data_IF_243210268276
#
_entry.id   IF_243210268276
#
_cell.length_a   1.000
_cell.length_b   1.000
_cell.length_c   1.000
_cell.angle_alpha   90.00
_cell.angle_beta   90.00
_cell.angle_gamma   90.00
#
_symmetry.space_group_name_H-M   'P 1'
#
loop_
_entity.id
_entity.type
_entity.pdbx_description
1 polymer ?
#
# COMPACT_ATOMS: atom_id res chain seq x y z
N UNK A 1 16.06 7.89 -25.90
CA UNK A 1 14.92 7.38 -26.74
C UNK A 1 13.34 8.17 -25.87
N UNK A 2 12.90 8.72 -26.78
CA UNK A 2 11.81 9.25 -26.20
C UNK A 2 10.56 8.11 -25.56
N UNK A 3 10.44 8.71 -24.38
CA UNK A 3 9.18 8.37 -23.17
C UNK A 3 8.13 7.96 -24.06
N UNK A 4 7.32 6.82 -24.38
CA UNK A 4 5.62 7.07 -25.16
C UNK A 4 4.89 7.83 -23.84
N UNK A 5 4.43 8.19 -24.23
CA UNK A 5 3.10 8.92 -23.32
C UNK A 5 2.73 7.75 -22.97
N UNK A 6 2.43 8.11 -21.67
CA UNK A 6 2.25 7.07 -20.33
C UNK A 6 -0.12 6.98 -20.79
N UNK A 7 -0.36 5.29 -21.08
CA UNK A 7 -1.87 5.38 -21.28
C UNK A 7 -2.80 5.90 -20.32
N UNK A 8 -4.20 6.85 -20.35
CA UNK A 8 -4.72 7.33 -19.84
C UNK A 8 -5.01 6.34 -18.69
N UNK A 9 -5.24 6.66 -17.51
CA UNK A 9 -5.75 5.86 -16.70
C UNK A 9 -7.22 5.43 -16.48
N UNK A 10 -7.42 4.04 -16.42
CA UNK A 10 -8.99 3.47 -16.40
C UNK A 10 -9.39 4.52 -15.25
N UNK A 11 -10.81 4.90 -15.71
CA UNK A 11 -11.33 5.54 -14.73
C UNK A 11 -12.57 4.43 -14.32
N UNK A 12 -12.74 4.05 -12.77
CA UNK A 12 -13.79 3.34 -11.97
C UNK A 12 -14.58 4.37 -11.42
N UNK A 13 -15.37 4.14 -10.49
CA UNK A 13 -16.28 4.32 -10.19
C UNK A 13 -16.77 3.44 -8.51
N UNK A 14 -16.19 4.51 -7.39
CA UNK A 14 -16.68 3.39 -6.13
C UNK A 14 -18.13 3.42 -5.52
N UNK A 15 -17.97 2.79 -4.81
CA UNK A 15 -19.76 2.52 -3.89
C UNK A 15 -20.29 3.27 -3.85
N UNK A 16 -19.18 4.38 -3.24
CA UNK A 16 -19.75 6.04 -2.65
C UNK A 16 -20.08 7.05 -3.40
N UNK A 17 -19.67 6.71 -5.13
CA UNK A 17 -19.81 7.44 -5.84
C UNK A 17 -18.39 8.25 -6.19
N UNK A 18 -17.44 7.96 -5.21
CA UNK A 18 -15.88 8.27 -5.87
C UNK A 18 -15.22 8.09 -7.27
N UNK A 19 -15.00 8.98 -8.06
CA UNK A 19 -14.26 8.46 -9.55
C UNK A 19 -12.54 7.93 -9.11
N UNK A 20 -12.46 7.11 -9.31
CA UNK A 20 -10.75 6.26 -9.36
C UNK A 20 -10.55 6.30 -10.26
N UNK A 21 -9.23 6.34 -10.10
CA UNK A 21 -8.12 6.26 -11.38
C UNK A 21 -7.63 5.00 -11.14
N UNK A 22 -6.88 4.27 -12.12
CA UNK A 22 -6.21 2.94 -11.94
C UNK A 22 -5.09 2.75 -13.39
N UNK A 23 -3.69 2.81 -13.12
CA UNK A 23 -3.07 2.96 -14.18
C UNK A 23 -3.19 0.65 -14.59
N UNK A 24 -2.93 0.62 -15.55
CA UNK A 24 -3.07 -0.68 -16.53
C UNK A 24 -2.25 -0.81 -17.23
N UNK A 25 -1.03 -1.70 -17.52
CA UNK A 25 -0.07 -2.07 -17.78
C UNK A 25 0.15 -3.48 -18.21
N UNK A 26 0.16 -3.81 -19.02
CA UNK A 26 0.49 -5.42 -18.98
C UNK A 26 -0.87 -5.97 -19.78
N UNK A 27 -0.45 -7.66 -20.40
CA UNK A 27 -1.50 -8.34 -20.64
C UNK A 27 -1.52 -9.95 -19.86
N UNK A 28 -1.04 -10.25 -18.66
CA UNK A 28 -1.30 -11.62 -18.68
C UNK A 28 -1.75 -11.53 -17.08
N UNK A 29 -1.90 -12.53 -16.07
CA UNK A 29 -2.42 -12.33 -15.07
C UNK A 29 -2.67 -11.42 -14.41
N UNK A 30 -3.91 -11.09 -13.79
CA UNK A 30 -4.26 -9.92 -13.24
C UNK A 30 -3.54 -9.73 -11.49
N UNK A 31 -2.99 -8.59 -10.91
CA UNK A 31 -2.39 -8.38 -9.88
C UNK A 31 -2.97 -6.75 -9.99
N UNK A 32 -3.90 -6.54 -8.22
CA UNK A 32 -4.27 -5.20 -7.85
C UNK A 32 -3.38 -4.95 -6.88
N UNK A 33 -2.54 -3.61 -6.68
CA UNK A 33 -1.52 -3.02 -6.15
C UNK A 33 -2.31 -1.59 -5.17
N UNK A 34 -2.15 -2.14 -4.21
CA UNK A 34 -3.00 -0.91 -3.25
C UNK A 34 -1.39 -0.44 -2.33
N UNK A 35 -1.13 1.04 -2.95
CA UNK A 35 0.49 1.65 -2.45
C UNK A 35 -0.16 2.26 -1.28
N UNK A 36 1.11 2.15 -0.26
CA UNK A 36 1.11 2.48 1.23
C UNK A 36 0.73 4.77 0.95
N UNK A 37 0.98 4.80 2.35
CA UNK A 37 0.71 6.22 2.48
C UNK A 37 1.69 7.15 2.05
N UNK A 38 1.33 8.33 1.25
CA UNK A 38 2.59 9.17 1.11
C UNK A 38 2.85 8.49 -0.65
N UNK A 39 2.48 7.40 -1.04
CA UNK A 39 2.71 7.09 -2.48
C UNK A 39 2.38 7.74 -3.68
N UNK A 40 2.87 7.95 -4.91
CA UNK A 40 2.45 8.77 -5.44
C UNK A 40 2.02 7.78 -6.92
N UNK A 41 1.10 8.44 -7.60
CA UNK A 41 0.99 7.65 -9.12
C UNK A 41 2.04 7.23 -10.00
N UNK A 42 3.57 7.74 -9.54
CA UNK A 42 4.44 6.75 -10.26
C UNK A 42 5.11 6.37 -9.59
N UNK A 43 5.14 6.57 -8.02
CA UNK A 43 5.96 5.54 -7.30
C UNK A 43 6.34 3.27 -7.66
N UNK A 44 4.51 3.02 -7.95
CA UNK A 44 4.89 1.43 -8.86
C UNK A 44 5.15 1.90 -9.59
N UNK A 45 5.54 2.46 -10.86
CA UNK A 45 6.22 2.70 -12.26
C UNK A 45 7.22 1.59 -12.26
N UNK A 46 8.33 2.05 -11.04
CA UNK A 46 9.36 1.02 -11.56
C UNK A 46 9.34 -0.77 -11.18
N UNK A 47 8.17 -1.17 -10.13
CA UNK A 47 7.71 -2.30 -9.95
C UNK A 47 6.68 -2.91 -10.89
N UNK A 48 5.94 -1.98 -11.53
CA UNK A 48 4.88 -2.52 -12.52
C UNK A 48 5.27 -2.82 -13.74
N UNK A 49 6.67 -1.81 -14.38
CA UNK A 49 7.31 -1.80 -15.43
C UNK A 49 8.34 -3.83 -15.55
N UNK A 50 8.81 -4.07 -14.47
CA UNK A 50 9.40 -5.23 -14.25
C UNK A 50 8.24 -6.63 -14.04
N UNK A 51 6.87 -6.08 -13.47
CA UNK A 51 5.69 -7.02 -13.55
C UNK A 51 5.21 -7.01 -15.21
N UNK A 52 4.99 -6.20 -15.65
CA UNK A 52 4.08 -5.92 -17.02
C UNK A 52 4.61 -6.90 -17.90
N UNK A 53 5.64 -7.73 -18.18
CA UNK A 53 6.11 -8.96 -19.38
C UNK A 53 5.20 -9.96 -19.02
N UNK A 54 5.07 -10.18 -17.94
CA UNK A 54 4.66 -11.26 -17.27
C UNK A 54 2.95 -11.33 -16.72
N UNK A 55 2.51 -10.17 -16.33
CA UNK A 55 1.18 -10.04 -15.26
C UNK A 55 0.46 -8.73 -15.81
N UNK A 56 -0.74 -8.34 -15.92
CA UNK A 56 -1.35 -7.41 -15.80
C UNK A 56 -1.43 -7.04 -14.67
N UNK A 57 -0.90 -5.52 -14.10
CA UNK A 57 -0.86 -4.93 -13.18
C UNK A 57 -1.93 -4.06 -13.02
N UNK A 58 -3.02 -3.83 -11.97
CA UNK A 58 -3.77 -2.68 -11.40
C UNK A 58 -3.67 -1.79 -10.56
N UNK A 59 -2.50 -0.50 -10.85
CA UNK A 59 -2.33 0.09 -9.63
C UNK A 59 -3.29 0.88 -9.77
N UNK A 60 -3.63 1.32 -7.90
CA UNK A 60 -5.05 2.05 -7.74
C UNK A 60 -4.24 3.33 -7.22
N UNK A 61 -4.60 4.47 -7.81
CA UNK A 61 -4.37 6.38 -7.12
C UNK A 61 -5.34 5.85 -6.25
N UNK A 62 -5.18 5.84 -5.02
CA UNK A 62 -6.31 6.35 -3.84
C UNK A 62 -6.76 7.10 -3.89
N UNK A 63 -7.88 6.92 -3.08
CA UNK A 63 -9.05 8.28 -2.69
C UNK A 63 -7.88 9.84 -2.12
N UNK A 64 -8.06 10.63 -2.89
CA UNK A 64 -7.73 12.28 -2.57
C UNK A 64 -6.06 12.27 -3.46
N UNK A 65 -5.56 11.37 -4.41
CA UNK A 65 -4.30 11.32 -4.77
C UNK A 65 -4.70 11.22 -6.56
N UNK A 66 -3.44 11.68 -6.81
CA UNK A 66 -3.13 11.78 -8.25
C UNK A 66 -4.88 12.00 -9.09
N UNK A 67 -5.18 11.24 -9.51
CA UNK A 67 -6.73 11.54 -10.71
C UNK A 67 -7.79 11.22 -10.42
N UNK A 68 -7.59 10.31 -9.45
CA UNK A 68 -8.54 9.98 -8.46
C UNK A 68 -9.49 11.11 -7.69
N UNK A 69 -10.73 10.97 -7.38
CA UNK A 69 -11.48 11.32 -6.61
C UNK A 69 -11.41 11.88 -5.25
N UNK A 70 -11.96 12.83 -4.57
CA UNK A 70 -11.95 12.36 -2.83
C UNK A 70 -13.03 12.05 -2.16
N UNK A 71 -13.10 11.87 -0.81
CA UNK A 71 -14.25 11.73 -0.02
C UNK A 71 -13.97 12.36 1.38
N UNK A 72 -14.78 13.31 1.65
CA UNK A 72 -14.77 14.06 2.62
C UNK A 72 -15.31 13.45 4.33
N UNK A 73 -15.73 12.05 3.87
CA UNK A 73 -15.94 11.76 5.00
C UNK A 73 -14.93 10.21 5.14
N UNK A 74 -13.52 10.29 4.47
CA UNK A 74 -12.74 9.40 4.63
C UNK A 74 -12.70 8.21 5.48
N UNK A 75 -12.59 6.79 5.61
CA UNK A 75 -12.46 6.05 6.79
C UNK A 75 -11.68 4.47 5.90
N UNK A 76 -11.70 3.59 6.77
CA UNK A 76 -11.07 2.38 6.19
C UNK A 76 -11.68 1.63 5.33
N UNK A 77 -13.18 1.69 5.68
CA UNK A 77 -14.82 1.10 4.54
C UNK A 77 -14.49 1.43 3.12
N UNK A 78 -14.14 3.00 2.91
CA UNK A 78 -14.32 3.92 1.77
C UNK A 78 -13.17 2.52 0.57
N UNK A 79 -11.88 3.06 2.04
CA UNK A 79 -10.41 2.49 1.32
C UNK A 79 -11.19 0.61 0.74
N UNK A 80 -11.88 0.09 1.16
CA UNK A 80 -11.76 -1.28 1.12
C UNK A 80 -12.67 -0.96 -0.26
N UNK A 81 -13.86 -0.18 -0.03
CA UNK A 81 -15.03 -0.22 -1.25
C UNK A 81 -14.18 0.14 -2.67
N UNK A 82 -13.40 1.07 -2.30
CA UNK A 82 -12.28 1.58 -3.29
C UNK A 82 -11.47 0.16 -4.10
N UNK A 83 -10.79 -0.58 -3.62
CA UNK A 83 -9.58 -1.62 -3.83
C UNK A 83 -11.01 -2.67 -4.38
N UNK A 84 -12.11 -2.81 -3.41
CA UNK A 84 -13.12 -3.76 -4.46
C UNK A 84 -13.49 -3.69 -5.77
N UNK A 85 -13.89 -2.22 -5.74
CA UNK A 85 -14.33 -1.98 -7.03
C UNK A 85 -13.30 -2.34 -8.53
N UNK A 86 -11.81 -1.83 -7.81
CA UNK A 86 -10.60 -2.90 -8.72
C UNK A 86 -10.53 -4.16 -9.19
N UNK A 87 -11.26 -4.92 -8.11
CA UNK A 87 -10.91 -6.12 -8.41
C UNK A 87 -12.13 -7.13 -9.23
N UNK A 88 -13.37 -6.34 -8.62
CA UNK A 88 -14.64 -6.48 -9.77
C UNK A 88 -13.80 -6.28 -11.32
N UNK A 89 -13.05 -5.45 -11.87
CA UNK A 89 -12.96 -4.94 -13.11
C UNK A 89 -11.59 -5.99 -13.58
N UNK A 90 -10.64 -6.25 -12.45
CA UNK A 90 -9.58 -7.44 -12.40
C UNK A 90 -9.68 -8.43 -12.60
N UNK A 91 -10.91 -9.44 -11.92
CA UNK A 91 -11.57 -10.37 -12.26
C UNK A 91 -11.06 -11.36 -11.16
N UNK A 92 -11.94 -12.53 -11.18
CA UNK A 92 -12.06 -13.05 -10.20
C UNK A 92 -10.72 -13.91 -9.61
N UNK A 93 -9.64 -14.07 -10.86
CA UNK A 93 -8.11 -14.62 -10.42
C UNK A 93 -7.18 -13.38 -10.27
N UNK A 94 -7.56 -12.40 -9.69
CA UNK A 94 -7.00 -11.14 -9.62
C UNK A 94 -6.09 -11.50 -7.97
N UNK A 95 -4.53 -11.51 -8.19
CA UNK A 95 -3.81 -11.63 -6.84
C UNK A 95 -3.94 -9.74 -6.50
N UNK A 96 -4.12 -9.40 -4.89
CA UNK A 96 -4.08 -8.32 -4.62
C UNK A 96 -3.03 -8.35 -3.71
N UNK A 97 -1.82 -7.26 -3.93
CA UNK A 97 -1.07 -6.90 -3.64
C UNK A 97 -1.17 -5.46 -2.91
N UNK A 98 -0.95 -5.24 -1.09
CA UNK A 98 -1.03 -3.98 -0.54
C UNK A 98 0.69 -3.85 -0.13
N UNK A 99 1.01 -2.63 -0.22
CA UNK A 99 2.40 -1.79 1.02
C UNK A 99 1.35 -1.23 1.75
N UNK A 100 2.46 -1.20 3.23
CA UNK A 100 1.95 -0.43 4.35
C UNK A 100 0.90 -0.16 4.58
N UNK A 101 0.32 1.06 5.11
CA UNK A 101 -1.83 1.56 4.72
C UNK A 101 -2.53 0.61 3.82
N UNK A 102 -1.53 0.28 2.24
CA UNK A 102 -2.59 -0.53 1.57
C UNK A 102 -2.47 -2.00 1.68
N UNK A 103 -1.32 -2.64 2.16
CA UNK A 103 -1.48 -3.98 2.93
C UNK A 103 -2.46 -4.02 4.39
N UNK A 104 -2.73 -3.25 5.16
CA UNK A 104 -3.94 -3.25 6.03
C UNK A 104 -5.17 -3.05 4.93
N UNK A 105 -5.26 -2.10 3.99
CA UNK A 105 -6.57 -2.38 3.49
C UNK A 105 -6.79 -3.89 2.86
N UNK A 106 -5.51 -4.08 2.22
CA UNK A 106 -5.92 -5.30 1.72
C UNK A 106 -5.88 -6.87 2.21
N UNK A 107 -5.36 -6.85 3.78
CA UNK A 107 -5.66 -7.56 4.74
C UNK A 107 -7.02 -7.78 5.17
N UNK A 108 -7.67 -6.10 5.47
CA UNK A 108 -9.35 -6.00 6.02
C UNK A 108 -10.22 -6.62 4.88
N UNK A 109 -9.69 -6.40 3.54
CA UNK A 109 -10.49 -6.72 2.83
C UNK A 109 -10.33 -8.30 2.50
N UNK A 110 -9.24 -8.76 2.37
CA UNK A 110 -9.20 -10.58 2.49
C UNK A 110 -10.36 -10.80 3.77
N UNK A 111 -10.17 -10.14 4.98
CA UNK A 111 -11.44 -10.44 5.76
C UNK A 111 -12.40 -10.77 5.13
N UNK A 112 -12.83 -10.34 4.26
CA UNK A 112 -14.26 -10.06 3.92
C UNK A 112 -14.81 -10.67 2.42
N UNK A 113 -14.07 -10.84 1.69
CA UNK A 113 -14.04 -11.53 0.30
C UNK A 113 -12.69 -12.24 0.10
N UNK A 114 -12.77 -13.36 -0.46
CA UNK A 114 -11.98 -13.50 -1.22
C UNK A 114 -11.03 -13.85 -2.33
N UNK A 115 -9.87 -13.48 -2.45
CA UNK A 115 -8.71 -13.37 -3.39
C UNK A 115 -8.09 -14.42 -4.17
N UNK A 116 -7.73 -14.47 -5.47
CA UNK A 116 -6.65 -15.75 -5.83
C UNK A 116 -5.50 -15.90 -4.84
N UNK A 117 -5.03 -14.61 -4.42
CA UNK A 117 -3.70 -14.86 -3.47
C UNK A 117 -4.12 -13.48 -2.73
N UNK A 118 -3.11 -13.62 -1.66
CA UNK A 118 -2.98 -12.36 -0.99
C UNK A 118 -1.67 -12.06 -1.01
N UNK A 119 -1.01 -10.76 -1.04
CA UNK A 119 0.75 -10.34 -0.54
C UNK A 119 0.80 -9.03 0.17
N UNK A 120 1.69 -8.97 1.30
CA UNK A 120 1.34 -8.13 2.14
C UNK A 120 2.65 -7.30 2.11
N UNK A 121 3.14 -6.40 2.49
CA UNK A 121 4.58 -5.63 2.62
C UNK A 121 4.46 -4.71 3.59
N UNK A 122 4.97 -5.52 4.92
CA UNK A 122 4.96 -4.45 5.90
C UNK A 122 3.91 -3.95 6.29
N UNK A 123 2.13 -4.36 6.59
CA UNK A 123 1.07 -3.65 7.21
C UNK A 123 1.22 -2.88 7.90
N UNK A 124 1.04 -1.91 7.93
CA UNK A 124 0.66 -0.26 8.66
C UNK A 124 -0.35 -0.43 9.75
N UNK A 125 0.51 -1.59 11.12
CA UNK A 125 -0.82 -1.93 11.91
C UNK A 125 -0.68 -1.52 13.12
N UNK A 126 -1.79 -1.03 13.99
CA UNK A 126 -1.82 -0.98 15.24
C UNK A 126 -1.91 -2.20 16.27
N UNK A 127 -0.84 -3.18 16.73
CA UNK A 127 -0.84 -3.59 17.67
C UNK A 127 -0.59 -3.62 19.15
N UNK A 128 1.01 -3.49 19.17
CA UNK A 128 1.16 -3.28 20.48
C UNK A 128 1.65 -2.01 20.92
N UNK A 129 1.43 -0.94 19.63
CA UNK A 129 1.96 0.34 19.92
C UNK A 129 0.70 0.93 18.48
N UNK A 130 0.02 2.11 18.86
CA UNK A 130 -0.16 2.63 17.65
C UNK A 130 0.27 3.36 16.44
N UNK A 131 0.25 3.53 15.53
CA UNK A 131 1.47 3.72 13.96
C UNK A 131 1.53 5.42 14.29
N UNK A 132 0.44 6.08 14.74
CA UNK A 132 0.58 7.56 14.71
C UNK A 132 0.31 7.97 16.10
N UNK A 133 -0.61 7.53 17.23
CA UNK A 133 -0.57 7.90 18.14
C UNK A 133 -0.57 9.26 18.40
N UNK A 134 -0.25 9.62 19.86
CA UNK A 134 -1.12 11.09 19.90
C UNK A 134 -0.08 12.29 19.13
N UNK A 135 0.85 12.36 18.34
CA UNK A 135 1.39 13.33 17.48
C UNK A 135 0.49 13.31 16.61
N UNK A 136 -0.85 12.56 16.33
CA UNK A 136 -1.52 12.80 15.29
C UNK A 136 -2.14 13.90 14.93
N UNK A 137 -2.70 14.30 16.47
CA UNK A 137 -3.14 15.50 16.48
C UNK A 137 -2.41 16.59 16.30
N UNK A 138 -1.02 16.88 16.39
CA UNK A 138 -0.40 18.12 16.39
C UNK A 138 0.43 18.01 14.69
N UNK A 139 -0.08 16.95 14.14
CA UNK A 139 0.19 16.52 12.80
C UNK A 139 -1.00 17.31 11.62
N UNK A 140 -2.59 16.85 12.45
CA UNK A 140 -3.66 17.20 11.95
C UNK A 140 -3.95 18.96 11.89
N UNK A 141 -3.73 19.04 13.11
CA UNK A 141 -2.88 20.62 13.16
C UNK A 141 -2.51 21.38 12.13
N UNK A 142 -1.31 20.93 12.03
CA UNK A 142 -0.69 22.09 11.20
C UNK A 142 -1.12 21.56 9.42
N UNK A 143 -2.12 20.66 8.94
CA UNK A 143 -2.43 20.59 8.22
C UNK A 143 -3.78 21.08 7.91
N UNK A 144 -4.45 21.44 8.92
CA UNK A 144 -5.50 22.21 9.33
C UNK A 144 -5.50 23.78 9.30
N UNK A 145 -4.50 24.04 9.72
CA UNK A 145 -3.98 25.66 9.52
C UNK A 145 -2.93 25.82 8.47
N UNK A 146 -3.20 24.99 7.36
CA UNK A 146 -2.83 25.24 6.05
C UNK A 146 -1.21 25.34 5.83
N UNK A 147 -0.34 24.53 6.75
CA UNK A 147 1.25 24.10 6.64
C UNK A 147 1.04 22.67 6.38
N UNK A 148 1.12 22.12 5.55
CA UNK A 148 1.14 20.78 4.83
C UNK A 148 2.62 20.60 4.93
N UNK A 149 3.16 21.40 4.39
CA UNK A 149 5.43 21.43 4.49
C UNK A 149 5.79 20.86 6.15
N UNK A 150 4.84 21.81 7.10
CA UNK A 150 5.54 21.71 8.11
C UNK A 150 4.76 20.51 8.94
N UNK A 151 3.40 20.25 8.38
CA UNK A 151 3.07 18.40 8.41
C UNK A 151 4.00 17.77 8.48
N UNK A 152 4.10 17.42 7.30
CA UNK A 152 5.33 16.28 6.29
C UNK A 152 6.32 16.69 7.16
N UNK A 153 7.08 17.65 7.43
CA UNK A 153 8.61 17.52 8.57
C UNK A 153 8.05 16.91 9.81
N UNK A 154 6.93 17.28 10.33
CA UNK A 154 6.56 16.69 11.71
C UNK A 154 6.36 14.92 11.91
N UNK A 155 5.26 14.80 10.14
CA UNK A 155 5.44 13.36 10.22
C UNK A 155 6.66 12.35 10.06
N UNK A 156 7.53 13.38 9.34
CA UNK A 156 8.64 12.37 8.72
C UNK A 156 9.11 12.21 10.21
N UNK A 157 9.50 12.83 11.17
CA UNK A 157 10.13 13.06 12.65
C UNK A 157 9.51 12.12 13.42
N UNK A 158 8.32 12.50 13.67
CA UNK A 158 7.79 11.46 14.67
C UNK A 158 6.73 9.78 14.21
N UNK A 159 6.68 9.72 13.25
CA UNK A 159 5.96 8.83 12.47
C UNK A 159 6.31 7.62 12.03
N UNK A 160 8.06 8.42 11.23
CA UNK A 160 8.86 7.73 9.86
C UNK A 160 10.10 7.31 11.22
N UNK A 161 10.42 8.20 12.00
CA UNK A 161 11.58 8.42 13.10
C UNK A 161 12.92 8.90 12.04
N UNK A 162 12.54 9.82 11.40
CA UNK A 162 13.86 10.31 10.59
C UNK A 162 14.20 11.84 11.81
N UNK A 163 15.78 11.42 11.71
CA UNK A 163 16.49 12.95 12.30
C UNK A 163 15.88 14.34 11.52
N UNK A 164 15.93 15.54 12.40
CA UNK A 164 15.81 16.75 11.51
C UNK A 164 16.75 16.92 10.68
N UNK A 165 18.18 16.18 10.31
CA UNK A 165 18.71 16.69 9.23
C UNK A 165 18.50 15.45 8.27
N UNK A 166 17.65 14.47 8.74
CA UNK A 166 17.32 13.89 7.46
C UNK A 166 16.41 14.38 6.84
N UNK A 167 15.17 14.49 7.42
CA UNK A 167 14.33 15.59 6.80
C UNK A 167 14.93 16.76 6.04
N UNK A 168 15.44 17.31 6.90
CA UNK A 168 16.54 18.90 5.61
C UNK A 168 16.50 17.99 4.24
N UNK A 169 17.36 17.06 4.47
CA UNK A 169 17.73 16.28 3.11
C UNK A 169 16.99 15.97 2.38
N UNK A 170 15.69 15.20 3.03
CA UNK A 170 14.93 14.70 2.40
C UNK A 170 13.59 15.80 1.74
N UNK A 171 13.34 17.30 2.16
CA UNK A 171 13.12 18.22 1.83
C UNK A 171 13.61 19.13 0.35
N UNK A 172 14.98 18.37 0.22
CA UNK A 172 15.47 18.67 -0.80
C UNK A 172 15.46 18.16 -2.05
N UNK A 173 14.59 16.83 -1.95
CA UNK A 173 14.28 16.00 -3.13
C UNK A 173 13.44 16.72 -4.22
N UNK A 174 13.40 16.48 -5.62
CA UNK A 174 12.75 16.98 -6.33
C UNK A 174 11.03 16.39 -5.86
N UNK A 175 11.08 15.24 -5.55
CA UNK A 175 9.25 14.75 -5.30
C UNK A 175 8.96 15.64 -3.91
N UNK A 176 8.97 16.23 -3.15
CA UNK A 176 9.28 17.04 -1.98
C UNK A 176 7.52 17.74 -1.76
N UNK A 177 7.56 18.65 -3.18
CA UNK A 177 6.18 19.22 -3.52
C UNK A 177 5.02 18.49 -3.41
N UNK A 178 5.30 16.96 -4.00
CA UNK A 178 4.52 16.49 -4.24
C UNK A 178 4.00 15.59 -2.93
N UNK A 179 5.08 15.12 -1.80
CA UNK A 179 4.41 14.70 -0.60
C UNK A 179 4.09 15.78 0.34
N UNK A 180 4.46 16.66 -0.02
CA UNK A 180 3.48 17.71 0.80
C UNK A 180 2.17 18.11 0.50
N UNK A 181 1.71 18.25 -1.08
CA UNK A 181 0.56 17.86 -1.55
C UNK A 181 -0.18 16.62 -0.70
N UNK A 182 0.34 14.98 -0.56
CA UNK A 182 -0.33 14.41 0.53
C UNK A 182 -0.25 14.43 1.66
N UNK A 183 0.18 15.19 2.64
CA UNK A 183 -0.06 15.23 3.59
C UNK A 183 -1.06 15.12 4.13
N UNK A 184 -2.36 16.28 3.98
CA UNK A 184 -3.85 16.49 4.30
C UNK A 184 -4.75 14.91 3.94
N UNK A 185 -4.03 13.84 3.20
CA UNK A 185 -4.67 12.54 2.69
C UNK A 185 -3.79 11.47 4.02
N UNK A 186 -2.32 11.78 4.50
CA UNK A 186 -1.62 10.97 5.47
C UNK A 186 -2.26 11.15 6.87
N UNK A 187 -3.41 12.23 7.06
CA UNK A 187 -3.54 12.32 8.46
C UNK A 187 -4.15 11.89 8.93
N UNK A 188 -5.55 11.67 7.75
CA UNK A 188 -6.77 10.60 8.13
C UNK A 188 -6.49 8.93 8.00
N UNK A 189 -5.34 8.94 7.08
CA UNK A 189 -5.11 6.90 6.93
C UNK A 189 -4.16 6.88 8.40
N UNK A 190 -3.57 8.36 9.08
CA UNK A 190 -3.00 7.69 10.61
C UNK A 190 -3.88 7.36 11.38
N UNK A 191 -4.91 8.15 11.61
CA UNK A 191 -5.96 7.76 12.34
C UNK A 191 -6.86 6.50 12.38
N UNK A 192 -7.02 6.06 10.70
CA UNK A 192 -7.86 5.01 10.01
C UNK A 192 -6.75 3.67 10.48
N UNK A 193 -5.37 4.04 10.38
CA UNK A 193 -4.22 3.33 11.21
C UNK A 193 -4.79 2.96 12.69
N UNK A 194 -4.66 3.73 13.46
CA UNK A 194 -4.69 3.46 14.94
C UNK A 194 -6.46 2.70 15.66
N UNK A 195 -7.40 3.46 14.63
CA UNK A 195 -8.46 2.77 14.75
C UNK A 195 -9.06 1.59 14.46
N UNK A 196 -8.44 1.38 13.56
CA UNK A 196 -8.24 -0.33 13.36
C UNK A 196 -8.38 -1.28 13.85
N UNK A 197 -9.29 -1.93 14.85
CA UNK A 197 -8.91 -2.99 15.59
C UNK A 197 -8.66 -4.45 15.22
N UNK A 198 -7.47 -4.98 14.67
CA UNK A 198 -6.75 -5.79 14.63
C UNK A 198 -7.64 -7.35 15.41
N UNK A 199 -8.10 -7.90 14.77
CA UNK A 199 -8.82 -9.67 15.39
C UNK A 199 -7.60 -10.54 14.51
N UNK A 200 -7.12 -11.01 15.68
CA UNK A 200 -6.05 -12.39 15.09
C UNK A 200 -6.66 -13.39 14.89
N UNK A 201 -7.93 -13.81 15.62
CA UNK A 201 -9.20 -15.08 15.87
C UNK A 201 -9.71 -14.45 14.19
N UNK A 202 -9.72 -13.79 13.84
CA UNK A 202 -10.29 -13.55 12.39
C UNK A 202 -9.31 -13.61 10.98
N UNK A 203 -7.98 -13.34 11.48
CA UNK A 203 -7.18 -13.67 10.83
C UNK A 203 -6.75 -15.00 10.13
N UNK A 204 -6.94 -15.65 11.40
CA UNK A 204 -6.77 -17.30 10.92
C UNK A 204 -7.51 -17.95 10.37
N UNK A 205 -9.06 -17.17 10.19
CA UNK A 205 -9.76 -17.73 9.60
C UNK A 205 -10.09 -17.39 7.58
N UNK A 206 -8.93 -16.86 7.58
CA UNK A 206 -8.48 -16.40 5.90
C UNK A 206 -7.32 -17.48 5.47
N UNK A 207 -7.99 -18.41 4.85
CA UNK A 207 -7.52 -19.52 3.74
C UNK A 207 -7.12 -19.27 2.71
N UNK A 208 -6.44 -17.92 2.42
CA UNK A 208 -6.16 -17.49 0.76
C UNK A 208 -4.67 -17.82 0.89
N UNK A 209 -4.21 -18.27 0.15
CA UNK A 209 -2.52 -18.50 -0.01
C UNK A 209 -1.94 -16.88 -0.09
N UNK A 210 -0.74 -16.48 0.95
CA UNK A 210 -0.79 -15.34 1.31
C UNK A 210 0.67 -15.60 1.59
N UNK A 211 1.32 -14.37 0.98
CA UNK A 211 3.41 -13.84 0.87
C UNK A 211 3.31 -12.53 1.80
N UNK A 212 3.82 -12.83 2.91
CA UNK A 212 4.16 -11.71 3.75
C UNK A 212 5.37 -11.16 3.35
N UNK A 213 6.31 -9.97 2.97
CA UNK A 213 7.14 -9.31 2.84
C UNK A 213 7.43 -8.49 4.00
N UNK A 214 8.59 -8.51 4.36
CA UNK A 214 9.55 -7.96 5.14
C UNK A 214 11.00 -7.12 4.75
N UNK A 215 11.27 -5.96 5.02
CA UNK A 215 12.86 -5.58 4.87
C UNK A 215 13.38 -5.80 5.51
N UNK A 216 14.61 -6.59 5.61
CA UNK A 216 15.68 -6.79 6.63
C UNK A 216 16.16 -6.03 7.12
N UNK A 217 16.65 -4.47 6.88
CA UNK A 217 16.86 -3.30 8.30
C UNK A 217 15.55 -2.40 7.82
N UNK A 218 14.32 -2.87 7.94
CA UNK A 218 13.08 -2.12 8.46
C UNK A 218 13.12 -2.08 10.12
N UNK A 219 12.00 -1.21 10.36
CA UNK A 219 12.07 -0.50 11.70
C UNK A 219 11.56 -2.30 12.22
N UNK A 220 12.27 -2.43 13.43
CA UNK A 220 11.80 -3.55 14.53
C UNK A 220 10.54 -3.64 14.29
N UNK A 221 9.74 -2.76 14.66
CA UNK A 221 8.03 -2.66 14.54
C UNK A 221 7.00 -3.24 13.66
N UNK A 222 7.65 -2.95 12.76
CA UNK A 222 7.22 -3.07 11.28
C UNK A 222 7.74 -4.80 11.18
N UNK A 223 8.48 -4.98 11.38
CA UNK A 223 8.92 -6.06 11.07
C UNK A 223 8.39 -7.37 12.37
N UNK A 224 7.91 -6.90 13.61
CA UNK A 224 7.32 -7.71 14.43
C UNK A 224 5.87 -7.62 14.09
N UNK A 225 5.34 -6.84 13.98
CA UNK A 225 3.81 -6.45 13.42
C UNK A 225 3.41 -7.47 11.91
N UNK A 226 4.74 -7.48 11.11
CA UNK A 226 4.77 -8.25 10.01
C UNK A 226 4.66 -9.74 10.45
N UNK A 227 5.21 -10.37 11.27
CA UNK A 227 5.54 -11.92 11.58
C UNK A 227 4.13 -11.95 12.71
N UNK A 228 4.15 -10.73 13.32
CA UNK A 228 2.69 -11.38 14.01
C UNK A 228 1.63 -11.84 13.16
N UNK A 229 0.76 -10.96 11.92
CA UNK A 229 -0.01 -11.02 11.10
C UNK A 229 0.48 -12.36 10.22
N UNK A 230 2.07 -12.90 10.23
CA UNK A 230 2.36 -13.89 9.07
C UNK A 230 1.72 -15.39 10.01
N UNK A 231 2.18 -15.18 11.16
CA UNK A 231 1.64 -16.08 12.74
C UNK A 231 0.22 -16.43 12.84
N UNK A 232 -0.42 -15.83 12.29
CA UNK A 232 -1.71 -15.78 12.85
C UNK A 232 -2.15 -16.17 11.47
N UNK A 233 -2.19 -16.25 10.11
CA UNK A 233 -2.54 -16.65 8.69
C UNK A 233 -2.22 -17.61 8.21
N UNK A 234 -2.74 -18.57 8.32
CA UNK A 234 -2.80 -20.50 8.10
C UNK A 234 -2.32 -20.85 7.01
N UNK A 235 -2.36 -20.16 5.65
CA UNK A 235 -1.44 -20.38 4.30
C UNK A 235 0.02 -19.14 4.18
N UNK A 236 -0.11 -18.35 5.20
CA UNK A 236 1.28 -17.52 4.71
C UNK A 236 2.65 -18.21 4.64
N UNK A 237 3.29 -17.54 3.27
CA UNK A 237 4.65 -17.96 3.20
C UNK A 237 5.55 -16.39 4.05
N UNK A 238 6.99 -16.61 4.27
CA UNK A 238 7.55 -15.31 4.17
C UNK A 238 8.39 -15.13 3.01
N UNK A 239 9.32 -14.11 3.00
CA UNK A 239 10.04 -13.39 2.52
C UNK A 239 10.70 -12.26 2.80
N UNK A 240 12.05 -11.91 2.65
CA UNK A 240 12.93 -11.09 3.71
C UNK A 240 14.08 -10.27 2.70
N UNK A 241 12.72 -9.43 2.13
CA UNK A 241 13.76 -8.41 0.87
C UNK A 241 15.35 -8.14 1.91
N UNK A 242 16.49 -8.94 1.05
CA UNK A 242 17.58 -8.50 1.68
C UNK A 242 18.26 -6.95 1.49
N UNK A 243 18.88 -6.66 2.63
CA UNK A 243 19.68 -5.48 2.33
C UNK A 243 18.40 -4.02 2.28
N UNK A 244 17.08 -4.22 2.43
CA UNK A 244 16.28 -3.39 1.98
C UNK A 244 15.41 -3.21 3.56
N UNK A 245 14.60 -1.67 3.26
CA UNK A 245 13.53 -1.31 4.37
C UNK A 245 12.43 -1.57 3.54
N UNK A 246 11.43 -0.36 4.72
CA UNK A 246 9.58 0.02 4.09
C UNK A 246 9.51 0.22 2.84
N UNK A 247 10.75 0.93 2.08
CA UNK A 247 10.59 1.56 0.82
C UNK A 247 11.19 0.94 -0.42
N UNK A 248 11.24 -0.90 -0.50
CA UNK A 248 12.25 -1.28 -1.21
C UNK A 248 11.26 -1.25 -2.27
N UNK A 249 9.83 -0.70 -3.26
CA UNK A 249 9.34 -0.49 -4.20
C UNK A 249 10.37 0.41 -4.91
N UNK A 250 10.86 1.30 -4.16
CA UNK A 250 11.80 2.67 -4.53
C UNK A 250 12.98 1.92 -4.56
N UNK A 251 13.48 1.67 -3.78
CA UNK A 251 15.44 0.83 -3.53
C UNK A 251 15.52 -0.07 -4.24
N UNK A 252 14.49 -1.44 -4.11
CA UNK A 252 14.84 -2.24 -5.08
C UNK A 252 13.82 -2.68 -5.71
N UNK A 253 13.24 -2.54 -6.53
CA UNK A 253 11.99 -2.79 -7.52
C UNK A 253 11.83 -3.77 -8.17
N UNK A 254 13.25 -4.24 -8.64
CA UNK A 254 13.48 -5.59 -8.92
C UNK A 254 13.67 -7.08 -8.20
N UNK A 255 13.87 -6.26 -7.24
CA UNK A 255 13.93 -7.22 -5.96
C UNK A 255 12.61 -8.02 -5.76
N UNK A 256 11.70 -6.65 -5.05
CA UNK A 256 10.46 -6.92 -4.65
C UNK A 256 9.64 -7.64 -5.73
N UNK A 257 9.62 -7.09 -7.45
CA UNK A 257 9.25 -7.96 -8.18
C UNK A 257 9.20 -9.44 -8.74
N UNK A 258 10.46 -9.63 -8.50
CA UNK A 258 11.24 -11.19 -8.24
C UNK A 258 9.97 -11.96 -7.77
N UNK A 259 9.52 -11.39 -5.99
CA UNK A 259 8.78 -12.23 -5.19
C UNK A 259 7.76 -11.90 -5.35
N UNK A 260 7.18 -11.07 -5.82
CA UNK A 260 6.00 -11.10 -6.04
C UNK A 260 5.58 -11.75 -7.67
N UNK A 261 6.33 -11.94 -8.43
CA UNK A 261 6.41 -12.59 -10.05
C UNK A 261 6.51 -14.09 -9.17
N UNK A 262 7.35 -14.47 -8.45
CA UNK A 262 7.50 -16.10 -7.92
C UNK A 262 6.49 -16.21 -7.24
N UNK A 263 5.27 -15.82 -6.44
CA UNK A 263 4.31 -15.98 -5.70
C UNK A 263 3.63 -16.23 -6.71
N UNK A 264 2.88 -15.63 -7.68
CA UNK A 264 1.81 -15.50 -8.50
C UNK A 264 2.21 -16.70 -9.18
N UNK A 265 3.63 -16.96 -9.75
CA UNK A 265 3.83 -18.18 -10.76
C UNK A 265 3.36 -19.54 -9.89
N UNK A 266 3.99 -19.70 -8.76
CA UNK A 266 3.78 -20.30 -7.84
C UNK A 266 1.84 -20.65 -7.34
N UNK A 267 1.05 -20.19 -7.22
CA UNK A 267 -0.03 -19.92 -7.29
C UNK A 267 -0.76 -20.63 -8.52
N UNK A 268 -0.03 -20.24 -9.85
CA UNK A 268 -0.94 -20.99 -10.77
C UNK A 268 -0.63 -22.66 -11.08
N UNK A 269 1.20 -22.72 -10.62
CA UNK A 269 1.25 -23.85 -10.40
C UNK A 269 0.22 -24.86 -10.27
N UNK A 270 -0.39 -24.56 -8.96
CA UNK A 270 -1.29 -25.42 -7.77
C UNK A 270 -2.59 -25.38 -8.63
N UNK A 271 -2.97 -24.19 -9.41
CA UNK A 271 -4.48 -24.59 -10.23
C UNK A 271 -4.23 -25.17 -11.52
N UNK A 272 -3.23 -25.71 -11.88
CA UNK A 272 -3.28 -26.91 -12.84
C UNK A 272 -3.47 -27.85 -12.45
N UNK A 273 -5.01 -29.05 -12.94
CA UNK A 273 -5.19 -30.28 -12.65
C UNK A 273 -3.96 -31.23 -13.06
#
# INVERSE_FOLDING_TARGET
MAQQPEPAPLQLTSKDGTSLAVTVTGDGPPIVIVPGSLSMAGDGQAVTRVLAPELTTYVLNRCGRSASGDHPSHCLEREIEDVTAVLDVAGPEAVLFGHSFGALVSLALAAQRSVRGLILYEPGLALDRPVGGPAVEGFSDLVANGDPAAALRFGLEHFVGLSPTEVEMFAQAPSWSQLVAMAPTWSRELVAMDGYAVDLDRLSAIEIPTLMMAGEVSPSWLIKVSQTVHDALPRCSWATLAGQGHVANETAPDLLAREVASFVALLRSLARP
#
